data_IF_570472787793
#
_entry.id   IF_570472787793
#
_cell.length_a   1.000
_cell.length_b   1.000
_cell.length_c   1.000
_cell.angle_alpha   90.00
_cell.angle_beta   90.00
_cell.angle_gamma   90.00
#
_symmetry.space_group_name_H-M   'P 1'
#
loop_
_entity.id
_entity.type
_entity.pdbx_description
1 polymer ?
#
# COMPACT_ATOMS: atom_id res chain seq x y z
N UNK A 1 -5.19 20.68 10.95
CA UNK A 1 -4.75 19.97 10.54
C UNK A 1 -4.22 19.20 10.02
N UNK A 2 -3.44 18.64 10.72
CA UNK A 2 -3.31 18.25 10.29
C UNK A 2 -3.29 17.31 9.52
N UNK A 3 -2.64 17.29 8.35
CA UNK A 3 -3.05 15.96 7.66
C UNK A 3 -2.10 14.79 8.01
N UNK A 4 -2.79 13.65 8.04
CA UNK A 4 -2.01 12.72 8.44
C UNK A 4 -1.90 11.83 6.87
N UNK A 5 -1.86 12.34 6.03
CA UNK A 5 -1.28 12.04 4.75
C UNK A 5 0.23 11.76 4.79
N UNK A 6 1.01 10.68 4.55
CA UNK A 6 1.92 10.89 3.94
C UNK A 6 2.53 11.24 2.59
N UNK A 7 3.90 11.41 2.90
CA UNK A 7 4.47 12.56 2.41
C UNK A 7 5.08 11.82 0.76
N UNK A 8 5.22 10.28 0.63
CA UNK A 8 5.79 9.24 0.51
C UNK A 8 4.51 8.58 -0.27
N UNK A 9 3.37 9.23 -0.82
CA UNK A 9 2.54 8.08 -1.26
C UNK A 9 2.81 7.63 -3.03
N UNK A 10 2.54 6.51 -3.30
CA UNK A 10 3.10 6.27 -4.72
C UNK A 10 1.82 5.79 -5.05
N UNK A 11 1.61 4.83 -6.69
CA UNK A 11 0.16 4.50 -7.11
C UNK A 11 0.11 3.10 -6.51
N UNK A 12 -1.23 2.42 -6.57
CA UNK A 12 -0.97 1.28 -6.34
C UNK A 12 -0.36 0.31 -7.53
N UNK A 13 -0.07 0.71 -8.51
CA UNK A 13 0.59 -0.08 -9.86
C UNK A 13 2.18 -0.09 -9.50
N UNK A 14 2.54 1.35 -9.19
CA UNK A 14 3.80 1.06 -8.78
C UNK A 14 4.35 0.34 -7.52
N UNK A 15 3.49 0.39 -6.64
CA UNK A 15 3.68 -0.59 -5.31
C UNK A 15 3.49 -1.75 -5.69
N UNK A 16 2.59 -2.35 -6.66
CA UNK A 16 2.57 -3.73 -7.12
C UNK A 16 3.63 -3.64 -8.00
N UNK A 17 4.64 -2.95 -8.61
CA UNK A 17 6.15 -3.72 -8.94
C UNK A 17 6.68 -3.74 -8.38
N UNK A 18 7.02 -2.92 -6.84
CA UNK A 18 7.88 -2.89 -6.12
C UNK A 18 7.83 -4.22 -5.57
N UNK A 19 6.81 -4.60 -5.21
CA UNK A 19 6.46 -5.77 -4.23
C UNK A 19 6.31 -7.32 -5.28
N UNK A 20 6.15 -6.68 -6.58
CA UNK A 20 6.11 -8.13 -7.59
C UNK A 20 4.83 -8.80 -7.67
N UNK A 21 3.50 -7.99 -7.15
CA UNK A 21 2.31 -8.97 -7.11
C UNK A 21 1.61 -9.09 -8.01
N UNK A 22 0.68 -9.60 -7.98
CA UNK A 22 -0.39 -9.36 -9.13
C UNK A 22 -1.62 -8.12 -8.64
N UNK A 23 -2.46 -7.82 -9.32
CA UNK A 23 -3.51 -6.70 -8.94
C UNK A 23 -4.44 -7.40 -8.29
N UNK A 24 -4.72 -8.44 -8.43
CA UNK A 24 -5.53 -9.12 -7.23
C UNK A 24 -5.00 -9.38 -6.19
N UNK A 25 -3.44 -9.63 -5.96
CA UNK A 25 -3.13 -9.84 -4.60
C UNK A 25 -3.32 -8.74 -3.78
N UNK A 26 -2.68 -7.33 -4.93
CA UNK A 26 -2.67 -6.26 -4.43
C UNK A 26 -3.93 -5.67 -3.91
N UNK A 27 -4.99 -6.09 -4.69
CA UNK A 27 -6.20 -5.41 -4.05
C UNK A 27 -7.15 -6.23 -2.78
N UNK A 28 -6.28 -7.92 -2.34
CA UNK A 28 -6.71 -8.36 -1.76
C UNK A 28 -5.56 -7.72 -0.30
N UNK A 29 -4.12 -7.29 -0.28
CA UNK A 29 -3.71 -6.84 0.63
C UNK A 29 -4.42 -5.35 0.84
N UNK A 30 -4.74 -4.64 -0.03
CA UNK A 30 -5.67 -3.31 0.29
C UNK A 30 -6.76 -3.46 1.54
N UNK A 31 -7.32 -4.65 0.57
CA UNK A 31 -9.18 -5.10 1.39
C UNK A 31 -8.67 -5.64 2.69
N UNK A 32 -7.87 -6.07 3.05
CA UNK A 32 -7.59 -6.69 4.36
C UNK A 32 -6.74 -5.68 5.34
N UNK A 33 -6.36 -4.27 4.40
CA UNK A 33 -6.28 -3.54 5.53
C UNK A 33 -4.48 -3.93 5.95
N UNK A 34 -3.85 -4.84 5.20
CA UNK A 34 -2.47 -5.04 5.33
C UNK A 34 -1.54 -3.79 4.92
N UNK A 35 -2.49 -3.10 3.97
CA UNK A 35 -1.91 -1.95 3.48
C UNK A 35 -2.56 -0.60 2.86
N UNK A 36 -2.39 0.11 4.22
CA UNK A 36 -3.73 1.21 4.04
C UNK A 36 -3.45 2.00 3.00
N UNK A 37 -4.23 2.65 2.41
CA UNK A 37 -4.27 3.36 0.76
C UNK A 37 -5.43 4.29 0.85
N UNK A 38 -4.88 5.31 0.26
CA UNK A 38 -5.64 6.67 0.12
C UNK A 38 -6.07 7.33 -1.58
N UNK A 39 -7.39 7.55 -1.57
CA UNK A 39 -7.68 8.40 -2.73
C UNK A 39 -7.54 9.66 -3.13
N UNK A 40 -7.85 10.17 -4.29
CA UNK A 40 -8.09 11.64 -4.56
C UNK A 40 -9.22 11.76 -4.39
N UNK A 41 -9.89 13.19 -3.70
CA UNK A 41 -11.13 13.16 -3.71
C UNK A 41 -12.45 13.52 -5.01
N UNK A 42 -11.29 13.53 -6.30
CA UNK A 42 -11.88 13.94 -7.20
C UNK A 42 -11.71 12.50 -8.05
N UNK A 43 -11.13 11.56 -7.73
CA UNK A 43 -11.08 10.48 -8.72
C UNK A 43 -10.68 9.66 -7.76
N UNK A 44 -11.66 8.77 -7.13
CA UNK A 44 -11.56 7.68 -6.24
C UNK A 44 -10.98 6.50 -6.90
N UNK A 45 -10.94 6.43 -8.46
CA UNK A 45 -10.36 5.00 -9.22
C UNK A 45 -9.10 4.90 -8.66
N UNK A 46 -8.47 6.27 -8.39
CA UNK A 46 -7.16 5.99 -7.93
C UNK A 46 -6.54 5.98 -6.55
N UNK A 47 -6.10 4.46 -6.57
CA UNK A 47 -5.48 4.27 -5.03
C UNK A 47 -4.31 4.42 -5.02
N UNK A 48 -3.50 5.35 -3.67
CA UNK A 48 -2.38 5.69 -3.30
C UNK A 48 -2.39 5.19 -2.03
N UNK A 49 -0.44 4.60 -1.96
CA UNK A 49 -0.15 3.83 -0.77
C UNK A 49 0.72 4.24 -0.44
N UNK A 50 1.56 4.41 0.73
CA UNK A 50 2.78 4.96 0.76
C UNK A 50 3.72 3.79 0.86
N UNK A 51 4.85 4.67 0.09
CA UNK A 51 6.21 4.10 -0.20
C UNK A 51 6.75 2.84 0.87
N UNK A 52 6.65 3.51 2.43
CA UNK A 52 7.10 3.24 3.04
C UNK A 52 6.51 1.74 3.92
N UNK A 53 5.44 1.75 3.82
CA UNK A 53 4.46 0.78 3.95
C UNK A 53 4.89 -0.65 2.78
N UNK A 54 4.40 -0.23 1.68
CA UNK A 54 5.76 -1.04 0.72
C UNK A 54 6.41 -1.69 1.01
N UNK A 55 7.09 -0.94 1.14
CA UNK A 55 8.86 -1.74 1.14
C UNK A 55 8.76 -2.46 2.66
N UNK A 56 8.08 -2.10 3.50
CA UNK A 56 7.80 -2.67 4.83
C UNK A 56 7.40 -4.20 4.61
N UNK A 57 6.24 -4.19 3.86
CA UNK A 57 6.29 -5.51 3.11
C UNK A 57 6.99 -6.19 2.25
N UNK A 58 7.28 -6.00 1.58
CA UNK A 58 8.50 -6.49 0.70
C UNK A 58 9.58 -6.91 1.40
N UNK A 59 9.94 -6.03 2.67
CA UNK A 59 10.66 -6.59 4.12
C UNK A 59 10.78 -7.83 4.44
N UNK A 60 11.62 -9.04 4.92
CA UNK A 60 11.35 -10.70 5.21
C UNK A 60 11.29 -9.47 6.80
N UNK A 61 9.71 -10.62 7.65
CA UNK A 61 9.64 -10.30 8.86
C UNK A 61 10.15 -11.20 9.98
N UNK A 62 9.95 -11.27 10.71
CA UNK A 62 10.44 -11.82 11.52
C UNK A 62 9.11 -12.92 12.05
N UNK A 63 8.93 -14.07 11.87
CA UNK A 63 7.89 -14.75 12.15
C UNK A 63 7.65 -15.42 13.63
N UNK A 64 6.46 -14.98 13.93
CA UNK A 64 6.37 -15.57 14.99
C UNK A 64 6.00 -16.75 15.69
N UNK A 65 7.28 -17.20 15.82
CA UNK A 65 6.81 -18.61 16.37
C UNK A 65 5.39 -18.87 17.36
N UNK A 66 4.54 -19.19 16.86
CA UNK A 66 3.37 -19.76 17.64
C UNK A 66 3.73 -20.65 18.62
#
# INVERSE_FOLDING_TARGET
MDSKQPVDLIRAEEARAILGVSSAKMAHLIKQGLLPHWTYPLDRRVKLVSKADVLSLKTPQKAEAA
#
